data_IF_510679712831
#
_entry.id   IF_510679712831
#
_cell.length_a   1.000
_cell.length_b   1.000
_cell.length_c   1.000
_cell.angle_alpha   90.00
_cell.angle_beta   90.00
_cell.angle_gamma   90.00
#
_symmetry.space_group_name_H-M   'P 1'
#
loop_
_entity.id
_entity.type
_entity.pdbx_description
1 polymer ?
#
# COMPACT_ATOMS: atom_id res chain seq x y z
N UNK A 1 -7.02 -6.57 16.56
CA UNK A 1 -6.47 -5.07 16.85
C UNK A 1 -5.58 -4.65 15.62
N UNK A 2 -5.05 -5.50 14.56
CA UNK A 2 -4.89 -5.12 13.36
C UNK A 2 -5.97 -4.25 12.93
N UNK A 3 -6.76 -4.98 12.79
CA UNK A 3 -8.21 -4.48 11.94
C UNK A 3 -8.60 -2.81 12.43
N UNK A 4 -8.25 -2.60 13.79
CA UNK A 4 -8.24 -1.57 14.40
C UNK A 4 -7.67 -0.69 13.43
N UNK A 5 -6.11 -0.66 13.42
CA UNK A 5 -4.86 0.20 13.13
C UNK A 5 -5.18 0.88 11.74
N UNK A 6 -5.85 -0.31 10.52
CA UNK A 6 -6.77 -0.99 9.49
C UNK A 6 -7.45 0.57 9.09
N UNK A 7 -8.85 0.77 10.07
CA UNK A 7 -9.51 1.31 9.86
C UNK A 7 -9.28 2.94 10.59
N UNK A 8 -8.00 2.74 11.21
CA UNK A 8 -7.62 4.42 11.21
C UNK A 8 -6.54 5.18 10.54
N UNK A 9 -6.00 4.38 10.00
CA UNK A 9 -5.59 4.40 8.42
C UNK A 9 -6.47 5.41 7.23
N UNK A 10 -7.68 4.27 7.35
CA UNK A 10 -8.47 4.87 6.14
C UNK A 10 -8.93 6.28 6.72
N UNK A 11 -8.94 6.67 8.20
CA UNK A 11 -9.63 7.50 8.60
C UNK A 11 -8.35 8.53 8.43
N UNK A 12 -7.35 8.55 8.55
CA UNK A 12 -6.34 9.31 8.12
C UNK A 12 -5.94 9.38 7.04
N UNK A 13 -6.11 8.74 6.16
CA UNK A 13 -6.09 9.35 4.34
C UNK A 13 -7.31 9.75 3.95
N UNK A 14 -8.90 9.58 4.90
CA UNK A 14 -9.73 10.35 4.63
C UNK A 14 -8.95 11.91 4.91
N UNK A 15 -8.54 11.98 6.23
CA UNK A 15 -8.43 13.69 6.21
C UNK A 15 -7.08 13.97 5.40
N UNK A 16 -6.57 13.42 5.08
CA UNK A 16 -5.62 13.91 3.83
C UNK A 16 -6.44 14.19 2.33
N UNK A 17 -7.45 13.64 2.32
CA UNK A 17 -7.40 13.40 0.37
C UNK A 17 -8.74 14.36 0.39
N UNK A 18 -10.08 14.07 1.75
CA UNK A 18 -11.30 14.76 1.72
C UNK A 18 -11.92 13.68 1.30
N UNK A 19 -13.44 14.39 1.15
CA UNK A 19 -14.99 14.01 1.45
C UNK A 19 -14.67 13.76 -0.50
N UNK A 20 -14.37 14.61 -1.45
CA UNK A 20 -14.72 14.20 -2.76
C UNK A 20 -13.72 12.55 -3.30
N UNK A 21 -12.65 12.26 -2.61
CA UNK A 21 -11.31 11.26 -2.86
C UNK A 21 -12.39 10.52 -2.44
N UNK A 22 -12.49 10.32 -1.00
CA UNK A 22 -13.29 9.51 -0.65
C UNK A 22 -15.07 8.73 -1.24
N UNK A 23 -15.80 9.50 -1.49
CA UNK A 23 -17.09 9.29 -2.48
C UNK A 23 -16.42 8.71 -3.99
N UNK A 24 -15.28 8.65 -4.56
CA UNK A 24 -14.64 7.63 -5.55
C UNK A 24 -14.75 6.52 -5.08
N UNK A 25 -13.69 6.32 -3.97
CA UNK A 25 -13.52 4.87 -3.18
C UNK A 25 -15.07 4.13 -2.96
N UNK A 26 -15.24 4.94 -2.07
CA UNK A 26 -16.79 4.35 -1.87
C UNK A 26 -17.65 3.63 -3.60
N UNK A 27 -17.33 4.53 -4.42
CA UNK A 27 -17.84 4.38 -5.76
C UNK A 27 -17.13 2.99 -6.29
N UNK A 28 -16.60 2.94 -6.50
CA UNK A 28 -15.29 1.96 -6.82
C UNK A 28 -16.10 0.88 -6.10
N UNK A 29 -15.83 0.54 -4.41
CA UNK A 29 -16.27 -0.43 -3.82
C UNK A 29 -17.92 -1.35 -4.15
N UNK A 30 -18.46 0.06 -4.51
CA UNK A 30 -20.22 -0.32 -5.01
C UNK A 30 -19.77 -1.09 -6.13
N UNK A 31 -19.37 -0.66 -6.89
CA UNK A 31 -18.96 -0.91 -8.38
C UNK A 31 -18.43 -2.58 -8.51
N UNK A 32 -17.35 -2.39 -7.75
CA UNK A 32 -16.54 -3.89 -7.47
C UNK A 32 -17.06 -4.60 -6.81
N UNK A 33 -18.05 -4.04 -6.11
CA UNK A 33 -18.90 -5.57 -5.47
C UNK A 33 -20.03 -6.12 -6.28
N UNK A 34 -19.99 -5.66 -7.09
CA UNK A 34 -21.60 -6.17 -8.75
C UNK A 34 -20.56 -6.89 -9.25
N UNK A 35 -18.87 -6.60 -9.30
CA UNK A 35 -18.22 -7.57 -10.17
C UNK A 35 -17.75 -8.86 -10.24
N UNK A 36 -17.49 -9.23 -11.16
CA UNK A 36 -17.41 -11.27 -11.28
C UNK A 36 -16.09 -11.18 -10.02
N UNK A 37 -15.33 -10.52 -9.62
CA UNK A 37 -13.96 -10.22 -8.39
C UNK A 37 -14.59 -10.07 -7.76
N UNK A 38 -16.14 -9.70 -7.36
CA UNK A 38 -16.44 -9.82 -5.75
C UNK A 38 -15.42 -8.36 -5.06
N UNK A 39 -15.84 -7.59 -3.54
CA UNK A 39 -15.10 -7.17 -2.97
C UNK A 39 -14.74 -5.60 -3.61
N UNK A 40 -13.45 -5.51 -3.40
CA UNK A 40 -13.21 -4.29 -3.99
C UNK A 40 -13.32 -4.30 -5.70
N UNK A 41 -13.52 -5.44 -6.60
CA UNK A 41 -13.44 -5.37 -8.12
C UNK A 41 -12.23 -6.17 -8.30
N UNK A 42 -12.39 -6.26 -10.04
CA UNK A 42 -10.57 -6.49 -10.46
C UNK A 42 -9.82 -5.68 -11.21
N UNK A 43 -9.81 -4.31 -10.51
CA UNK A 43 -9.07 -3.56 -10.83
C UNK A 43 -8.99 -2.87 -12.26
N UNK A 44 -10.32 -2.94 -12.78
CA UNK A 44 -10.73 -2.18 -13.54
C UNK A 44 -11.64 -1.26 -13.85
N UNK A 45 -12.30 -1.59 -12.64
CA UNK A 45 -13.22 -0.27 -12.42
C UNK A 45 -12.83 1.06 -12.39
N UNK A 46 -14.21 1.85 -12.58
CA UNK A 46 -13.74 3.11 -12.46
C UNK A 46 -13.48 3.59 -10.99
N UNK A 47 -12.75 4.90 -10.79
CA UNK A 47 -11.81 4.93 -9.44
C UNK A 47 -11.06 3.91 -8.62
N UNK A 48 -10.70 2.52 -9.49
CA UNK A 48 -10.08 1.55 -9.22
C UNK A 48 -8.32 2.14 -8.30
N UNK A 49 -8.15 3.11 -8.65
CA UNK A 49 -6.83 3.36 -8.71
C UNK A 49 -7.05 4.02 -7.41
N UNK A 50 -7.96 5.06 -7.12
CA UNK A 50 -8.30 5.24 -5.62
C UNK A 50 -8.32 4.60 -4.77
N UNK A 51 -9.06 3.42 -4.70
CA UNK A 51 -9.15 2.71 -3.84
C UNK A 51 -7.71 1.51 -3.63
N UNK A 52 -7.04 1.02 -4.97
CA UNK A 52 -5.83 0.74 -4.34
C UNK A 52 -4.86 1.13 -3.89
N UNK A 53 -4.75 2.89 -4.10
CA UNK A 53 -3.87 3.82 -3.00
C UNK A 53 -4.17 3.57 -1.44
N UNK A 54 -5.78 3.74 -1.18
CA UNK A 54 -6.32 3.73 0.23
C UNK A 54 -5.94 2.43 0.52
N UNK A 55 -6.15 1.25 -0.05
CA UNK A 55 -6.52 0.05 0.91
C UNK A 55 -4.53 -0.68 0.88
N UNK A 56 -3.94 -0.02 0.35
CA UNK A 56 -2.46 -0.11 0.50
C UNK A 56 -2.08 0.26 1.37
N UNK A 57 -2.42 1.79 1.49
CA UNK A 57 -1.80 2.88 2.52
C UNK A 57 -2.72 2.08 3.76
N UNK A 58 -3.78 1.92 3.98
CA UNK A 58 -4.42 0.98 5.54
C UNK A 58 -3.62 -0.20 5.68
N UNK A 59 -3.79 -1.01 4.56
CA UNK A 59 -2.69 -2.39 4.86
C UNK A 59 -1.36 -2.07 5.59
N UNK A 60 -0.61 -1.02 4.94
CA UNK A 60 0.79 -0.91 4.99
C UNK A 60 0.70 -0.32 6.81
N UNK A 61 -0.37 1.08 6.67
CA UNK A 61 -0.26 1.86 7.95
C UNK A 61 -0.60 0.59 9.40
N UNK A 62 -1.88 -0.69 8.77
CA UNK A 62 -2.48 -0.87 10.13
C UNK A 62 -1.35 -2.26 10.66
N UNK A 63 -0.80 -2.47 10.00
CA UNK A 63 0.26 -3.70 9.88
C UNK A 63 1.66 -2.92 10.53
N UNK A 64 2.18 -2.26 10.21
CA UNK A 64 3.26 -1.54 10.77
C UNK A 64 3.17 -0.59 11.97
N UNK A 65 1.76 -0.22 12.48
CA UNK A 65 1.72 0.21 13.99
C UNK A 65 1.49 -1.19 14.94
N UNK A 66 1.01 -1.82 14.05
CA UNK A 66 0.75 -3.66 14.66
C UNK A 66 2.24 -3.88 15.18
N UNK A 67 3.40 -4.03 14.33
CA UNK A 67 4.62 -4.55 14.31
C UNK A 67 4.96 -3.56 15.73
N UNK A 68 4.84 -2.31 15.89
CA UNK A 68 5.65 -1.79 16.92
C UNK A 68 4.78 -1.36 18.22
N UNK A 69 3.76 -1.96 18.09
CA UNK A 69 3.09 -1.99 19.82
C UNK A 69 3.67 -3.43 20.25
N UNK A 70 3.36 -4.15 19.31
CA UNK A 70 3.43 -5.87 20.04
C UNK A 70 4.62 -6.34 19.22
N UNK A 71 5.78 -6.22 19.45
CA UNK A 71 7.08 -6.84 19.21
C UNK A 71 7.39 -7.98 19.73
N UNK A 72 7.31 -8.83 18.69
CA UNK A 72 7.68 -10.23 18.73
C UNK A 72 6.92 -11.34 19.49
N UNK A 73 6.13 -11.81 19.12
CA UNK A 73 5.44 -12.94 19.65
C UNK A 73 4.18 -12.75 20.37
N UNK A 74 3.70 -11.47 20.68
CA UNK A 74 2.26 -11.21 21.65
C UNK A 74 1.08 -11.45 20.65
N UNK A 75 1.58 -11.58 19.37
CA UNK A 75 0.32 -11.28 18.34
C UNK A 75 -0.73 -12.96 18.21
N UNK A 76 -1.59 -13.26 18.86
CA UNK A 76 -2.47 -14.47 18.45
C UNK A 76 -2.88 -13.84 16.92
N UNK A 77 -2.30 -13.76 16.04
CA UNK A 77 -3.00 -14.31 14.67
C UNK A 77 -2.36 -15.91 14.34
N UNK A 78 -3.21 -16.80 14.47
CA UNK A 78 -3.27 -17.86 13.71
C UNK A 78 -2.48 -18.20 12.70
N UNK A 79 -1.38 -18.73 13.24
CA UNK A 79 -0.49 -19.71 12.23
C UNK A 79 -0.12 -19.10 10.78
N UNK A 80 0.96 -18.83 11.37
CA UNK A 80 2.21 -18.52 10.18
C UNK A 80 2.58 -17.44 10.17
N UNK A 81 3.86 -17.86 10.74
CA UNK A 81 5.09 -17.16 10.26
C UNK A 81 5.41 -15.78 10.20
N UNK A 82 4.39 -14.68 11.53
CA UNK A 82 5.32 -13.55 11.66
C UNK A 82 6.45 -12.91 11.82
N UNK A 83 7.33 -14.19 12.08
CA UNK A 83 8.69 -13.56 12.03
C UNK A 83 9.61 -13.43 10.37
N UNK A 84 8.68 -13.67 9.55
CA UNK A 84 9.02 -13.81 8.11
C UNK A 84 8.22 -12.53 7.47
N UNK A 85 7.36 -11.66 8.49
CA UNK A 85 6.31 -10.98 7.92
C UNK A 85 6.35 -9.76 6.70
N UNK A 86 7.70 -9.13 6.25
CA UNK A 86 8.12 -8.47 5.63
C UNK A 86 8.54 -9.04 4.57
N UNK A 87 8.90 -9.81 4.07
CA UNK A 87 9.08 -10.88 2.96
C UNK A 87 7.70 -11.33 2.46
N UNK A 88 7.17 -11.71 3.50
CA UNK A 88 5.27 -12.39 3.22
C UNK A 88 4.27 -11.05 2.34
N UNK A 89 5.05 -9.99 3.43
CA UNK A 89 3.78 -8.64 2.46
C UNK A 89 4.34 -7.98 0.75
N UNK A 90 5.64 -7.67 0.78
CA UNK A 90 6.23 -8.15 -0.68
C UNK A 90 5.87 -8.95 -1.38
N UNK A 91 5.72 -10.28 -1.16
CA UNK A 91 5.20 -11.73 -2.07
C UNK A 91 3.56 -11.69 -2.05
N UNK A 92 2.53 -11.22 -1.34
CA UNK A 92 1.43 -11.21 -0.79
C UNK A 92 0.59 -11.31 -1.89
N UNK A 93 0.46 -11.31 -2.81
CA UNK A 93 -0.32 -10.70 -4.10
C UNK A 93 -1.28 -11.08 -4.02
N UNK A 94 -1.92 -12.63 -2.47
CA UNK A 94 -3.10 -13.32 -2.61
C UNK A 94 -4.14 -11.88 -1.45
N UNK A 95 -3.66 -10.99 -1.20
CA UNK A 95 -4.29 -10.09 0.14
C UNK A 95 -4.48 -9.16 -0.53
N UNK A 96 -6.03 -8.94 -0.89
CA UNK A 96 -7.31 -8.00 -1.38
C UNK A 96 -6.76 -7.89 -3.04
N UNK A 97 -7.25 -9.33 -3.99
CA UNK A 97 -7.15 -9.31 -5.05
C UNK A 97 -6.12 -8.91 -5.98
N UNK A 98 -5.18 -9.41 -5.20
CA UNK A 98 -3.61 -9.90 -6.88
C UNK A 98 -3.11 -8.05 -7.36
N UNK A 99 -4.40 -7.61 -7.55
CA UNK A 99 -4.30 -6.05 -8.17
C UNK A 99 -3.92 -4.42 -7.16
N UNK A 100 -3.68 -4.95 -5.65
CA UNK A 100 -3.60 -4.19 -4.94
C UNK A 100 -2.43 -4.09 -3.93
N UNK A 101 -1.36 -3.49 -5.09
CA UNK A 101 0.66 -3.62 -4.51
C UNK A 101 0.38 -3.21 -3.05
N UNK A 102 0.14 -3.81 -1.96
CA UNK A 102 0.28 -3.96 -0.59
C UNK A 102 2.08 -3.08 0.28
N UNK A 103 2.66 -4.39 -0.91
CA UNK A 103 4.38 -4.48 -0.68
C UNK A 103 4.89 -3.11 -0.82
N UNK A 104 4.61 -2.11 -1.55
CA UNK A 104 5.14 -1.11 -2.09
C UNK A 104 5.55 -0.25 -1.18
N UNK A 105 4.43 0.03 -0.04
CA UNK A 105 4.98 0.94 1.19
C UNK A 105 5.75 0.44 2.36
N UNK A 106 6.15 -0.73 2.47
CA UNK A 106 6.82 -1.78 2.70
C UNK A 106 7.86 -1.41 2.16
N UNK A 107 8.86 -2.08 0.96
CA UNK A 107 9.56 -1.39 0.13
C UNK A 107 10.31 -0.22 0.34
N UNK A 108 9.28 1.33 0.20
CA UNK A 108 9.98 2.00 0.69
C UNK A 108 10.40 2.48 2.16
N UNK A 109 9.93 1.03 2.88
CA UNK A 109 10.03 1.76 4.18
C UNK A 109 11.62 1.15 4.49
N UNK A 110 11.69 -0.30 4.85
CA UNK A 110 12.98 -0.91 5.44
C UNK A 110 14.02 -0.64 4.44
N UNK A 111 14.96 -1.51 5.44
CA UNK A 111 16.52 -1.16 5.13
C UNK A 111 17.20 -2.56 5.22
N UNK A 112 16.65 -3.59 4.98
CA UNK A 112 16.60 -4.99 5.24
C UNK A 112 16.78 -5.80 3.83
N UNK A 113 17.74 -5.67 3.19
CA UNK A 113 17.42 -6.86 2.20
C UNK A 113 17.68 -7.95 3.03
N UNK A 114 16.34 -9.27 2.56
CA UNK A 114 16.71 -10.13 3.45
C UNK A 114 16.76 -11.62 1.92
N UNK A 115 17.69 -11.93 2.57
CA UNK A 115 18.39 -12.71 1.64
C UNK A 115 17.38 -13.41 -0.04
N UNK A 116 16.18 -13.42 0.16
CA UNK A 116 15.36 -13.82 -0.75
C UNK A 116 14.47 -12.89 -1.41
N UNK A 117 14.43 -11.45 -1.00
CA UNK A 117 13.88 -10.31 -1.44
C UNK A 117 15.07 -9.46 -3.02
N UNK A 118 14.33 -8.84 -3.56
CA UNK A 118 14.73 -8.42 -5.03
C UNK A 118 15.20 -7.10 -4.06
N UNK A 119 16.66 -6.58 -4.24
CA UNK A 119 17.26 -5.60 -4.38
C UNK A 119 16.69 -4.30 -4.30
N UNK A 120 16.21 -3.85 -3.03
CA UNK A 120 15.42 -2.64 -2.69
C UNK A 120 16.49 -1.31 -3.05
N UNK A 121 16.64 -0.53 -4.19
CA UNK A 121 16.88 0.64 -4.63
C UNK A 121 16.62 1.65 -4.07
N UNK A 122 15.04 1.71 -3.58
CA UNK A 122 15.08 3.08 -2.66
C UNK A 122 14.25 1.98 -0.97
N UNK A 123 14.94 2.97 -0.34
CA UNK A 123 14.49 2.39 1.04
C UNK A 123 14.70 3.71 2.12
N UNK A 124 13.82 3.24 4.11
CA UNK A 124 14.59 4.29 4.92
C UNK A 124 13.71 5.69 4.75
N UNK A 125 12.60 5.49 4.29
CA UNK A 125 11.21 6.79 3.93
C UNK A 125 10.38 6.34 5.25
N UNK A 126 10.15 7.35 6.17
CA UNK A 126 9.13 7.26 7.09
C UNK A 126 8.18 7.65 6.89
N UNK A 127 7.13 6.94 7.49
CA UNK A 127 5.27 6.67 7.36
C UNK A 127 5.26 8.69 6.84
N UNK A 128 5.92 9.29 7.32
CA UNK A 128 5.77 10.61 7.28
C UNK A 128 5.47 11.26 6.09
N UNK A 129 6.91 10.74 5.23
CA UNK A 129 7.49 11.22 4.10
C UNK A 129 6.56 10.53 3.12
N UNK A 130 5.92 9.20 3.21
CA UNK A 130 5.17 8.23 2.51
C UNK A 130 3.56 9.78 2.74
N UNK A 131 3.54 9.71 3.64
CA UNK A 131 1.89 10.02 3.78
C UNK A 131 2.03 11.44 3.27
N UNK A 132 3.01 12.43 3.26
CA UNK A 132 2.49 13.65 2.56
C UNK A 132 2.75 13.87 0.77
N UNK A 133 2.79 12.68 0.19
CA UNK A 133 2.88 12.58 -1.24
C UNK A 133 1.15 12.67 -1.43
N UNK A 134 0.46 12.06 -0.37
CA UNK A 134 -1.30 12.11 -0.82
C UNK A 134 -1.52 13.53 -0.94
N UNK A 135 -2.31 13.56 -1.37
CA UNK A 135 -3.46 14.52 -1.82
C UNK A 135 -4.74 14.36 -3.21
N UNK A 136 -5.34 15.36 -2.61
CA UNK A 136 -6.86 15.01 -3.50
C UNK A 136 -6.42 14.81 -4.95
N UNK A 137 -5.87 15.22 -5.76
CA UNK A 137 -5.45 14.99 -7.06
C UNK A 137 -4.38 13.83 -7.37
N UNK A 138 -4.18 12.87 -6.41
CA UNK A 138 -3.21 11.53 -6.80
C UNK A 138 -4.12 10.51 -6.34
N UNK A 139 -4.84 10.32 -7.71
CA UNK A 139 -5.45 8.74 -8.06
C UNK A 139 -4.84 7.21 -8.17
N UNK A 140 -3.78 7.30 -8.41
CA UNK A 140 -3.34 5.86 -8.64
C UNK A 140 -1.56 6.17 -8.25
N UNK A 141 -1.80 4.66 -8.44
CA UNK A 141 0.23 4.68 -7.90
C UNK A 141 1.07 5.19 -8.57
N UNK A 142 0.76 5.50 -9.73
CA UNK A 142 1.95 6.09 -11.16
C UNK A 142 2.08 7.65 -10.24
N UNK A 143 0.94 8.29 -10.10
CA UNK A 143 0.81 9.65 -9.59
C UNK A 143 1.19 9.85 -8.41
N UNK A 144 1.16 8.88 -7.85
CA UNK A 144 2.08 8.89 -6.17
C UNK A 144 3.52 8.70 -6.52
N UNK A 145 4.08 8.19 -7.13
CA UNK A 145 5.28 7.98 -7.95
C UNK A 145 5.83 9.30 -8.11
N UNK A 146 5.24 9.91 -9.61
CA UNK A 146 5.46 11.38 -9.71
C UNK A 146 5.81 12.17 -8.74
N UNK A 147 4.82 12.36 -7.48
CA UNK A 147 4.80 13.34 -7.17
C UNK A 147 6.02 12.71 -5.64
N UNK A 148 5.92 11.52 -5.26
CA UNK A 148 7.02 11.09 -4.48
C UNK A 148 8.21 11.16 -4.61
N UNK A 149 8.63 10.98 -6.30
CA UNK A 149 10.00 11.33 -6.67
C UNK A 149 9.81 13.43 -6.87
N UNK A 150 9.15 14.25 -7.26
CA UNK A 150 8.81 15.52 -6.77
C UNK A 150 9.47 15.85 -5.44
N UNK A 151 8.85 15.41 -4.54
CA UNK A 151 9.14 15.62 -2.84
C UNK A 151 10.65 14.85 -2.50
N UNK A 152 11.04 14.16 -3.12
CA UNK A 152 12.12 12.98 -2.99
C UNK A 152 13.33 13.50 -4.19
N UNK A 153 14.29 14.46 -4.52
CA UNK A 153 14.60 14.76 -5.77
C UNK A 153 16.05 13.44 -5.64
N UNK A 154 16.40 13.13 -4.97
CA UNK A 154 17.29 12.01 -5.03
C UNK A 154 16.79 10.72 -5.53
N UNK A 155 15.85 10.19 -5.85
CA UNK A 155 15.14 8.96 -6.08
C UNK A 155 14.88 8.97 -7.80
N UNK A 156 15.19 8.49 -8.51
CA UNK A 156 14.64 8.42 -9.72
C UNK A 156 13.49 7.78 -10.28
N UNK A 157 13.22 8.03 -10.97
CA UNK A 157 11.68 7.40 -11.85
C UNK A 157 12.10 5.73 -11.85
N UNK A 158 13.74 5.18 -12.14
CA UNK A 158 13.96 3.89 -12.30
C UNK A 158 13.94 3.31 -11.67
N UNK A 159 14.65 3.68 -10.36
CA UNK A 159 14.45 3.35 -8.92
C UNK A 159 13.13 2.79 -8.67
N UNK A 160 12.31 4.04 -8.65
CA UNK A 160 10.79 3.80 -8.17
C UNK A 160 9.70 2.62 -8.76
N UNK A 161 10.48 2.99 -10.07
CA UNK A 161 9.85 1.62 -11.11
C UNK A 161 10.43 0.14 -10.82
N UNK A 162 11.62 -0.07 -10.08
CA UNK A 162 11.86 -1.28 -9.70
C UNK A 162 11.37 -1.66 -8.36
N UNK A 163 10.59 -1.18 -7.54
CA UNK A 163 9.39 -1.46 -6.31
C UNK A 163 8.00 -1.79 -7.03
N UNK A 164 7.94 -1.20 -8.24
CA UNK A 164 6.69 -1.64 -8.53
C UNK A 164 7.14 -3.03 -9.43
N UNK A 165 8.36 -3.00 -9.96
CA UNK A 165 8.45 -4.76 -10.41
C UNK A 165 8.38 -6.05 -9.78
N UNK A 166 8.87 -5.14 -8.42
CA UNK A 166 9.13 -6.48 -7.41
C UNK A 166 7.77 -6.41 -6.88
N UNK A 167 6.46 -5.74 -6.99
CA UNK A 167 5.58 -6.24 -6.40
C UNK A 167 4.15 -6.51 -7.49
N UNK A 168 5.54 -6.95 -8.33
CA UNK A 168 4.29 -7.77 -9.89
C UNK A 168 3.15 -6.49 -10.41
N UNK A 169 3.98 -4.84 -9.82
CA UNK A 169 2.66 -3.95 -10.13
C UNK A 169 3.27 -3.17 -11.73
N UNK A 170 2.73 -3.51 -12.66
CA UNK A 170 3.25 -2.81 -14.15
C UNK A 170 2.48 -1.73 -14.66
N UNK A 171 1.60 -1.11 -13.45
CA UNK A 171 0.10 -0.44 -14.26
C UNK A 171 0.10 0.92 -13.93
N UNK A 172 1.62 1.63 -14.39
CA UNK A 172 1.51 2.75 -14.88
C UNK A 172 1.32 3.42 -16.21
N UNK A 173 -0.01 2.61 -17.18
CA UNK A 173 -0.23 2.99 -17.99
C UNK A 173 -1.19 4.04 -18.32
#
# INVERSE_FOLDING_TARGET
MQWSFHELAHASFFMKVGQTYWTRVITNILVGASSPCGGYGCGTEVFAGDTQLNEAWAEFLGKEHHRRVHPAGQCEISSNNWVNYPAALEDDRSFHHAWIPTGVFFDLTDATNLTTELDDRIQGFTIAQKYNVFSPNIHNFCEYRDRFIQLNPSVSVAQFNGVFTQNDFFDCR
#
